data_IF_374045720529
#
_entry.id   IF_374045720529
#
_cell.length_a   1.000
_cell.length_b   1.000
_cell.length_c   1.000
_cell.angle_alpha   90.00
_cell.angle_beta   90.00
_cell.angle_gamma   90.00
#
_symmetry.space_group_name_H-M   'P 1'
#
loop_
_entity.id
_entity.type
_entity.pdbx_description
1 polymer ?
#
# COMPACT_ATOMS: atom_id res chain seq x y z
N UNK A 1 -0.99 -6.89 14.03
CA UNK A 1 0.65 -7.56 13.45
C UNK A 1 0.37 -7.17 11.87
N UNK A 2 1.28 -6.09 11.42
CA UNK A 2 1.83 -6.11 10.59
C UNK A 2 3.01 -6.61 10.55
N UNK A 3 3.23 -7.43 9.70
CA UNK A 3 4.93 -8.02 9.65
C UNK A 3 5.57 -8.00 8.23
N UNK A 4 6.69 -7.69 9.28
CA UNK A 4 7.67 -7.23 7.63
C UNK A 4 8.22 -8.21 7.32
N UNK A 5 8.15 -7.98 5.22
CA UNK A 5 8.33 -9.18 4.86
C UNK A 5 9.79 -8.26 3.82
N UNK A 6 10.54 -9.69 3.72
CA UNK A 6 11.62 -9.57 2.92
C UNK A 6 11.41 -10.19 1.51
N UNK A 7 11.80 -9.12 0.44
CA UNK A 7 11.53 -9.73 -0.74
C UNK A 7 13.31 -10.01 -1.86
N UNK A 8 13.14 -10.72 -1.83
CA UNK A 8 14.12 -11.35 -2.57
C UNK A 8 15.21 -11.27 -2.07
N UNK A 9 16.00 -11.07 -0.61
CA UNK A 9 16.67 -10.73 0.07
C UNK A 9 17.27 -8.95 0.01
N UNK A 10 16.57 -8.33 -1.18
CA UNK A 10 17.23 -7.02 -1.52
C UNK A 10 16.46 -5.76 -0.75
N UNK A 11 14.71 -6.11 -0.31
CA UNK A 11 13.96 -4.70 -0.16
C UNK A 11 12.97 -5.00 0.68
N UNK A 12 12.56 -4.26 2.15
CA UNK A 12 11.37 -4.76 2.58
C UNK A 12 10.36 -4.44 2.44
N UNK A 13 8.91 -4.83 2.62
CA UNK A 13 7.30 -4.61 2.93
C UNK A 13 7.05 -4.77 3.87
N UNK A 14 6.38 -4.01 4.37
CA UNK A 14 5.14 -4.03 5.13
C UNK A 14 3.56 -4.26 4.30
N UNK A 15 2.96 -5.07 5.08
CA UNK A 15 1.58 -5.18 4.78
C UNK A 15 0.45 -4.84 5.37
N UNK A 16 -0.48 -3.83 5.04
CA UNK A 16 -1.45 -3.08 6.12
C UNK A 16 -2.76 -3.40 5.52
N UNK A 17 -4.00 -4.13 6.33
CA UNK A 17 -4.82 -3.83 5.73
C UNK A 17 -5.64 -2.63 6.05
N UNK A 18 -6.25 -1.86 4.89
CA UNK A 18 -7.42 -0.61 5.44
C UNK A 18 -8.91 -1.53 5.25
N UNK A 19 -9.31 -1.08 6.88
CA UNK A 19 -10.71 -2.21 6.31
C UNK A 19 -11.47 -0.79 6.14
N UNK A 20 -12.81 -0.72 6.04
CA UNK A 20 -13.77 0.12 5.40
C UNK A 20 -14.69 0.42 6.76
N UNK A 21 -14.77 1.48 6.98
CA UNK A 21 -15.57 2.13 8.14
C UNK A 21 -16.86 2.49 7.67
N UNK A 22 -18.20 2.59 7.47
CA UNK A 22 -18.84 3.53 7.20
C UNK A 22 -19.66 4.61 7.84
N UNK A 23 -19.52 5.77 7.47
CA UNK A 23 -19.88 6.72 8.48
C UNK A 23 -21.57 6.96 8.44
N UNK A 24 -22.32 7.70 10.17
CA UNK A 24 -23.27 7.64 10.09
C UNK A 24 -23.74 8.51 9.00
N UNK A 25 -23.48 8.89 8.22
CA UNK A 25 -24.40 9.60 6.96
C UNK A 25 -23.75 8.72 5.50
N UNK A 26 -23.46 7.42 5.71
CA UNK A 26 -23.52 6.71 4.71
C UNK A 26 -22.21 6.74 3.68
N UNK A 27 -21.44 7.52 3.48
CA UNK A 27 -20.11 7.60 3.43
C UNK A 27 -18.89 6.38 3.82
N UNK A 28 -18.28 5.78 3.10
CA UNK A 28 -17.39 5.03 3.23
C UNK A 28 -16.24 5.47 3.52
N UNK A 29 -15.26 5.34 4.39
CA UNK A 29 -14.04 5.52 4.53
C UNK A 29 -13.09 5.09 5.06
N UNK A 30 -11.70 4.90 5.02
CA UNK A 30 -10.70 3.93 5.23
C UNK A 30 -9.29 4.49 6.08
N UNK A 31 -9.15 4.04 7.35
CA UNK A 31 -8.05 4.09 7.88
C UNK A 31 -7.64 3.66 7.61
N UNK A 32 -5.77 3.60 7.30
CA UNK A 32 -4.25 3.56 6.94
C UNK A 32 -3.88 3.47 8.70
N UNK A 33 -3.56 2.92 9.03
CA UNK A 33 -2.18 3.08 10.27
C UNK A 33 -0.92 2.22 9.48
N UNK A 34 -0.01 3.41 9.19
CA UNK A 34 1.03 2.63 8.49
C UNK A 34 1.87 2.39 10.23
N UNK A 35 2.86 1.14 9.95
CA UNK A 35 3.46 0.98 11.24
C UNK A 35 4.65 1.42 11.27
N UNK A 36 4.34 2.68 12.34
CA UNK A 36 5.88 3.93 12.26
C UNK A 36 7.33 3.17 12.66
N UNK A 37 6.99 1.57 13.54
CA UNK A 37 8.32 1.09 14.11
C UNK A 37 8.64 0.02 12.85
N UNK A 38 8.09 -0.25 11.71
CA UNK A 38 8.68 -1.04 11.14
C UNK A 38 9.33 -0.92 9.88
N UNK A 39 9.22 0.74 9.47
CA UNK A 39 10.13 1.62 8.92
C UNK A 39 10.49 0.57 7.27
N UNK A 40 9.51 0.06 6.81
CA UNK A 40 9.98 -1.01 5.06
C UNK A 40 10.20 0.03 4.33
N UNK A 41 11.25 -0.50 3.18
CA UNK A 41 10.99 0.23 2.08
C UNK A 41 9.64 0.74 1.38
N UNK A 42 9.07 -0.25 0.94
CA UNK A 42 7.22 -0.11 0.67
C UNK A 42 6.26 -0.79 1.69
N UNK A 43 5.27 0.12 1.54
CA UNK A 43 4.06 -0.28 2.26
C UNK A 43 3.16 -0.50 1.35
N UNK A 44 2.52 -2.38 1.24
CA UNK A 44 0.88 -2.66 0.44
C UNK A 44 -0.05 -2.49 1.37
N UNK A 45 -0.31 -0.94 0.76
CA UNK A 45 -1.90 -0.74 1.71
C UNK A 45 -3.27 -1.71 0.83
N UNK A 46 -3.85 -2.49 1.51
CA UNK A 46 -5.02 -3.55 1.08
C UNK A 46 -6.11 -2.26 1.48
N UNK A 47 -6.37 -1.97 0.50
CA UNK A 47 -7.91 -1.06 0.93
C UNK A 47 -8.86 -2.34 0.35
N UNK A 48 -10.04 -3.11 1.43
CA UNK A 48 -10.68 -3.49 1.48
C UNK A 48 -12.33 -3.05 1.14
N UNK A 49 -13.21 -3.95 0.07
CA UNK A 49 -14.56 -3.64 0.20
C UNK A 49 -15.58 -3.53 1.53
N UNK A 50 -16.50 -2.35 1.02
CA UNK A 50 -17.47 -2.20 1.85
C UNK A 50 -17.95 -2.94 3.04
N UNK A 51 -18.13 -4.21 2.61
CA UNK A 51 -18.29 -5.56 3.26
C UNK A 51 -16.88 -6.08 4.27
N UNK A 52 -15.55 -5.79 3.71
CA UNK A 52 -14.65 -5.86 4.11
C UNK A 52 -14.22 -7.50 4.33
N UNK A 53 -14.74 -7.84 3.09
CA UNK A 53 -14.30 -9.81 2.56
C UNK A 53 -13.29 -9.32 1.56
N UNK A 54 -13.26 -8.44 0.79
CA UNK A 54 -12.66 -8.92 -0.10
C UNK A 54 -11.33 -7.12 -0.30
N UNK A 55 -10.43 -7.56 -0.84
CA UNK A 55 -9.22 -6.56 -1.19
C UNK A 55 -10.28 -5.72 -2.63
N UNK A 56 -10.00 -4.45 -2.55
CA UNK A 56 -11.01 -3.69 -3.33
C UNK A 56 -9.63 -3.17 -4.55
N UNK A 57 -8.52 -2.88 -3.96
CA UNK A 57 -7.68 -2.41 -4.70
C UNK A 57 -6.36 -2.11 -3.63
N UNK A 58 -4.95 -2.15 -4.10
CA UNK A 58 -3.78 -1.43 -3.39
C UNK A 58 -3.19 -0.24 -3.40
N UNK A 59 -2.42 0.27 -2.91
CA UNK A 59 -1.62 1.03 -2.61
C UNK A 59 -0.49 0.53 -2.19
N UNK A 60 0.56 0.99 -3.04
CA UNK A 60 1.97 0.86 -3.35
C UNK A 60 2.67 2.21 -2.84
N UNK A 61 2.86 2.02 -1.42
CA UNK A 61 3.42 3.13 -0.74
C UNK A 61 4.75 3.34 -0.22
N UNK A 62 5.88 3.94 -0.83
CA UNK A 62 7.12 4.11 -1.07
C UNK A 62 7.77 4.73 0.79
N UNK A 63 8.35 4.20 1.29
CA UNK A 63 8.79 5.05 2.65
C UNK A 63 9.12 6.67 2.39
N UNK A 64 10.09 6.96 1.41
CA UNK A 64 10.23 7.98 0.67
C UNK A 64 9.36 9.27 0.14
N UNK A 65 8.38 8.69 -0.02
CA UNK A 65 7.66 9.79 -0.29
C UNK A 65 6.70 9.73 0.79
N UNK A 66 6.31 8.52 2.08
CA UNK A 66 5.60 9.32 2.72
C UNK A 66 6.17 9.69 3.93
N UNK A 67 5.43 11.04 3.79
CA UNK A 67 6.01 11.76 5.32
C UNK A 67 5.26 11.70 6.06
N UNK A 68 4.62 10.59 7.02
CA UNK A 68 3.98 10.37 8.21
C UNK A 68 3.22 9.59 8.37
N UNK A 69 3.09 9.24 9.77
CA UNK A 69 2.45 7.53 10.41
C UNK A 69 1.00 7.39 10.03
N UNK A 70 0.05 8.25 9.24
CA UNK A 70 -1.12 8.11 9.72
C UNK A 70 -1.98 8.75 8.31
N UNK A 71 -2.07 7.97 7.28
CA UNK A 71 -3.05 8.50 6.27
C UNK A 71 -4.70 8.14 6.28
N UNK A 72 -5.50 9.14 6.03
CA UNK A 72 -6.80 9.24 6.19
C UNK A 72 -7.16 8.88 4.61
N UNK A 73 -7.82 7.95 4.31
CA UNK A 73 -8.72 8.23 3.00
C UNK A 73 -9.94 8.07 2.93
N UNK A 74 -10.56 8.46 1.72
CA UNK A 74 -11.90 9.16 1.66
C UNK A 74 -12.31 8.37 0.18
N UNK A 75 -13.60 8.32 -0.29
CA UNK A 75 -13.38 7.24 -1.28
C UNK A 75 -12.77 8.22 -2.44
N UNK A 76 -12.65 9.48 -2.33
CA UNK A 76 -11.23 10.30 -3.38
C UNK A 76 -10.64 11.20 -2.24
N UNK A 77 -8.92 10.55 -2.43
CA UNK A 77 -8.10 11.03 -1.65
C UNK A 77 -7.05 11.97 -2.39
N UNK A 78 -7.77 12.36 -3.67
CA UNK A 78 -7.21 13.43 -4.30
C UNK A 78 -5.39 13.09 -4.88
N UNK A 79 -5.19 13.79 -5.68
CA UNK A 79 -4.40 13.48 -6.65
C UNK A 79 -3.05 12.58 -6.15
N UNK A 80 -2.84 13.15 -4.69
CA UNK A 80 -1.10 12.25 -4.14
C UNK A 80 -0.89 11.35 -3.73
N UNK A 81 -2.11 10.70 -3.34
CA UNK A 81 -2.63 9.29 -3.03
C UNK A 81 -2.97 8.14 -4.03
N UNK A 82 -3.24 8.89 -5.22
CA UNK A 82 -4.44 7.68 -6.36
C UNK A 82 -2.94 7.84 -7.31
N UNK A 83 -2.01 7.96 -7.66
CA UNK A 83 -0.58 7.66 -8.22
C UNK A 83 -0.09 6.76 -7.62
N UNK A 84 -0.74 6.11 -6.35
CA UNK A 84 0.01 5.14 -5.84
C UNK A 84 -1.04 3.63 -5.79
N UNK A 85 -1.89 4.44 -6.30
CA UNK A 85 -3.66 2.79 -6.38
C UNK A 85 -2.62 2.41 -7.82
N UNK A 86 -3.11 0.82 -7.24
CA UNK A 86 -3.19 -0.07 -8.61
C UNK A 86 -4.50 -0.93 -8.03
N UNK A 87 -5.15 -1.74 -9.26
CA UNK A 87 -5.98 -2.59 -9.13
C UNK A 87 -5.40 -4.25 -8.44
N UNK A 88 -4.30 -4.21 -8.84
CA UNK A 88 -3.68 -5.84 -8.63
C UNK A 88 -2.14 -5.43 -8.28
N UNK A 89 -1.66 -6.51 -7.59
CA UNK A 89 -0.13 -6.48 -7.13
C UNK A 89 0.53 -6.71 -8.63
N UNK A 90 0.72 -6.89 -10.29
CA UNK A 90 1.12 -7.20 -10.96
C UNK A 90 2.71 -6.48 -10.89
N UNK A 91 2.01 -4.51 -10.74
CA UNK A 91 3.03 -3.77 -10.81
C UNK A 91 3.85 -3.47 -9.86
N UNK A 92 3.92 -4.78 -8.77
CA UNK A 92 4.39 -5.18 -7.45
C UNK A 92 5.27 -6.16 -8.01
N UNK A 93 4.79 -6.90 -8.72
CA UNK A 93 5.86 -7.80 -8.97
C UNK A 93 6.77 -8.06 -9.76
N UNK A 94 6.11 -7.12 -10.99
CA UNK A 94 7.15 -6.08 -12.20
C UNK A 94 8.09 -5.59 -11.53
N UNK A 95 8.11 -4.46 -10.59
CA UNK A 95 9.15 -3.73 -9.69
C UNK A 95 10.08 -5.23 -9.12
N UNK A 96 9.61 -5.86 -8.25
CA UNK A 96 10.52 -7.01 -7.86
C UNK A 96 10.87 -8.00 -8.75
N UNK A 97 10.90 -8.09 -9.96
CA UNK A 97 11.32 -8.99 -11.33
C UNK A 97 12.36 -9.05 -11.32
N UNK A 98 13.70 -9.24 -11.45
CA UNK A 98 15.06 -9.46 -11.60
C UNK A 98 15.16 -9.61 -13.26
N UNK A 99 15.67 -8.35 -13.53
CA UNK A 99 16.13 -8.16 -14.89
C UNK A 99 17.77 -8.26 -14.46
N UNK A 100 18.18 -8.73 -15.54
CA UNK A 100 19.23 -9.08 -16.15
C UNK A 100 19.80 -7.47 -16.37
N UNK A 101 20.83 -6.66 -15.57
CA UNK A 101 21.70 -5.37 -16.46
C UNK A 101 22.57 -6.20 -17.09
N UNK A 102 22.38 -5.86 -18.57
CA UNK A 102 23.31 -5.77 -19.52
C UNK A 102 24.30 -4.67 -19.40
N UNK A 103 25.92 -4.57 -19.31
CA UNK A 103 26.34 -3.51 -19.25
C UNK A 103 26.83 -2.93 -20.54
N UNK A 104 26.60 -1.60 -20.64
CA UNK A 104 26.58 -1.20 -22.26
C UNK A 104 28.13 -0.78 -21.96
N UNK A 105 29.07 -1.93 -23.06
CA UNK A 105 30.55 -1.90 -23.45
C UNK A 105 30.73 -0.33 -24.25
#
# INVERSE_FOLDING_TARGET
DTQLLRVNDEFTVSVVLARCQTTAAGSLRWHIRLDTGLVPDITIAVRMSATNDAPRDFYLLPSIDITGARLKMAEQNGLWLDVYRTETLEDFYALAGRAKVTEVA
#
